data_IF_928937235144
#
_entry.id   IF_928937235144
#
_cell.length_a   1.000
_cell.length_b   1.000
_cell.length_c   1.000
_cell.angle_alpha   90.00
_cell.angle_beta   90.00
_cell.angle_gamma   90.00
#
_symmetry.space_group_name_H-M   'P 1'
#
loop_
_entity.id
_entity.type
_entity.pdbx_description
1 polymer ?
#
# COMPACT_ATOMS: atom_id res chain seq x y z
N UNK A 1 -4.43 7.09 -1.24
CA UNK A 1 -4.29 5.67 -1.28
C UNK A 1 -3.13 5.06 -0.77
N UNK A 2 -2.81 4.33 -0.05
CA UNK A 2 -1.34 3.49 0.39
C UNK A 2 -0.68 3.36 -0.94
N UNK A 3 -0.70 3.52 -1.98
CA UNK A 3 0.12 3.35 -3.25
C UNK A 3 0.81 4.34 -3.27
N UNK A 4 0.44 5.93 -2.83
CA UNK A 4 1.14 6.63 -3.20
C UNK A 4 2.23 6.63 -1.89
N UNK A 5 2.23 6.04 -1.43
CA UNK A 5 3.26 6.27 -0.37
C UNK A 5 5.00 5.13 -0.73
N UNK A 6 3.92 4.07 -1.13
CA UNK A 6 4.97 2.86 -1.64
C UNK A 6 5.88 3.48 -3.16
N UNK A 7 5.21 4.28 -3.96
CA UNK A 7 6.16 5.25 -5.17
C UNK A 7 6.49 6.65 -4.47
N UNK A 8 6.80 6.99 -3.31
CA UNK A 8 7.27 7.79 -2.27
C UNK A 8 8.81 7.07 -1.82
N UNK A 9 8.42 5.84 -1.60
CA UNK A 9 9.45 4.96 -1.05
C UNK A 9 10.48 4.33 -2.13
N UNK A 10 9.81 4.30 -3.54
CA UNK A 10 10.30 3.83 -4.60
C UNK A 10 11.54 4.60 -5.36
N UNK A 11 10.57 5.99 -5.38
CA UNK A 11 11.75 7.35 -5.36
C UNK A 11 13.21 7.20 -4.81
N UNK A 12 12.46 7.42 -3.30
CA UNK A 12 13.92 7.95 -2.55
C UNK A 12 15.05 6.86 -2.22
N UNK A 13 14.40 5.46 -1.47
CA UNK A 13 15.00 4.31 -1.21
C UNK A 13 16.11 3.89 -2.14
N UNK A 14 16.41 4.41 -3.46
CA UNK A 14 17.38 3.44 -4.54
C UNK A 14 18.39 4.79 -4.48
N UNK A 15 17.85 6.17 -3.88
CA UNK A 15 19.25 6.91 -3.88
C UNK A 15 19.62 6.78 -2.28
N UNK A 16 18.63 6.67 -1.52
CA UNK A 16 19.47 6.28 -0.08
C UNK A 16 20.10 5.50 -0.12
N UNK A 17 19.67 3.81 -0.61
CA UNK A 17 20.74 2.54 -0.82
C UNK A 17 22.24 3.03 -1.17
N UNK A 18 21.60 3.94 -2.41
CA UNK A 18 22.93 4.07 -3.33
C UNK A 18 24.26 5.05 -2.41
N UNK A 19 23.83 6.14 -1.65
CA UNK A 19 24.57 6.30 -0.45
C UNK A 19 24.95 5.70 0.28
N UNK A 20 24.68 5.36 1.04
CA UNK A 20 25.00 3.83 1.91
C UNK A 20 25.79 2.99 1.68
N UNK A 21 25.51 2.56 0.36
CA UNK A 21 26.58 1.29 0.27
C UNK A 21 28.09 2.26 -0.32
N UNK A 22 28.09 3.63 -0.85
CA UNK A 22 28.70 3.91 -0.84
C UNK A 22 30.03 4.03 -0.16
N UNK A 23 29.79 4.73 1.21
CA UNK A 23 30.41 4.54 2.89
C UNK A 23 30.39 3.12 3.12
N UNK A 24 29.77 2.17 2.58
CA UNK A 24 30.60 0.71 2.75
C UNK A 24 30.80 0.36 3.99
N UNK A 25 30.34 0.89 4.79
CA UNK A 25 30.78 0.61 6.75
C UNK A 25 29.26 -0.17 6.83
N UNK A 26 29.25 -1.79 7.09
CA UNK A 26 27.90 -1.64 7.43
C UNK A 26 27.31 -2.25 8.91
N UNK A 27 28.34 -1.31 9.96
CA UNK A 27 27.47 -0.95 11.25
C UNK A 27 26.70 0.57 11.09
N UNK A 28 27.54 1.38 10.13
CA UNK A 28 26.78 2.58 9.72
C UNK A 28 25.66 2.05 9.06
N UNK A 29 25.61 1.44 7.96
CA UNK A 29 23.81 0.92 7.01
C UNK A 29 23.03 0.54 8.48
N UNK A 30 23.58 -0.40 9.42
CA UNK A 30 22.51 -1.28 9.97
C UNK A 30 22.10 0.06 11.39
N UNK A 31 23.19 1.01 11.93
CA UNK A 31 22.59 2.04 12.59
C UNK A 31 21.99 2.51 11.58
N UNK A 32 21.72 3.09 11.04
CA UNK A 32 21.00 4.52 10.12
C UNK A 32 19.61 3.42 9.75
N UNK A 33 19.56 2.15 9.41
CA UNK A 33 18.18 1.33 9.19
C UNK A 33 17.57 1.83 10.90
N UNK A 34 17.82 0.91 11.67
CA UNK A 34 17.76 1.32 12.79
C UNK A 34 17.21 2.27 13.49
N UNK A 35 17.68 3.49 13.04
CA UNK A 35 17.31 4.95 13.71
C UNK A 35 16.34 5.30 12.25
N UNK A 36 16.16 5.21 11.44
CA UNK A 36 14.69 5.65 10.76
C UNK A 36 13.75 5.01 10.89
N UNK A 37 13.83 3.39 11.62
CA UNK A 37 12.55 2.44 12.32
C UNK A 37 11.94 3.07 13.81
N UNK A 38 12.57 3.81 14.51
CA UNK A 38 12.80 4.38 15.80
C UNK A 38 12.50 5.65 15.83
N UNK A 39 12.89 6.51 14.81
CA UNK A 39 12.51 8.01 13.88
C UNK A 39 10.75 7.81 13.54
N UNK A 40 11.06 7.08 12.56
CA UNK A 40 9.40 6.68 12.24
C UNK A 40 8.09 6.26 13.00
N UNK A 41 8.72 5.62 14.15
CA UNK A 41 7.93 5.05 14.96
C UNK A 41 8.02 6.24 16.26
N UNK A 42 8.66 6.97 16.36
CA UNK A 42 8.77 8.35 16.88
C UNK A 42 7.66 9.43 16.27
N UNK A 43 7.65 9.73 15.51
CA UNK A 43 6.73 10.19 14.44
C UNK A 43 5.38 9.92 14.63
N UNK A 44 5.29 8.42 14.54
CA UNK A 44 3.19 8.20 14.92
C UNK A 44 3.11 8.28 16.03
N UNK A 45 4.22 8.44 17.24
CA UNK A 45 3.52 8.36 18.46
C UNK A 45 3.33 10.00 18.91
N UNK A 46 4.32 10.74 18.49
CA UNK A 46 4.21 12.44 18.51
C UNK A 46 2.75 13.01 17.40
N UNK A 47 2.59 12.29 16.63
CA UNK A 47 1.55 12.85 15.74
C UNK A 47 0.01 11.43 15.64
N UNK A 48 -0.08 10.79 16.95
CA UNK A 48 -0.97 9.56 17.07
C UNK A 48 -2.83 10.54 17.13
N UNK A 49 -2.87 11.16 17.90
CA UNK A 49 -3.80 12.50 17.75
C UNK A 49 -4.16 13.09 16.70
N UNK A 50 -3.41 13.15 15.75
CA UNK A 50 -3.35 13.63 14.18
C UNK A 50 -3.40 15.56 14.55
N UNK A 51 -2.40 15.86 15.93
CA UNK A 51 -2.48 17.20 16.29
C UNK A 51 -0.92 17.35 15.70
N UNK A 52 -1.15 18.00 14.36
CA UNK A 52 0.80 18.83 13.93
C UNK A 52 1.12 20.15 14.42
N UNK A 53 1.09 19.75 15.57
CA UNK A 53 1.64 21.11 16.45
C UNK A 53 2.68 21.76 15.62
N UNK A 54 3.63 20.72 15.74
CA UNK A 54 4.95 21.46 15.00
C UNK A 54 4.77 21.91 13.47
N UNK A 55 4.04 21.37 12.35
CA UNK A 55 3.61 22.05 11.26
C UNK A 55 3.02 22.76 11.74
N UNK A 56 1.65 23.21 12.32
CA UNK A 56 0.86 24.47 12.58
C UNK A 56 2.03 25.49 12.89
N UNK A 57 2.58 25.11 13.84
CA UNK A 57 3.69 26.41 14.49
C UNK A 57 5.00 27.01 13.59
N UNK A 58 5.69 26.10 12.55
CA UNK A 58 6.70 26.46 11.52
C UNK A 58 5.69 26.26 10.26
N UNK A 59 4.90 26.34 9.68
CA UNK A 59 4.15 26.18 8.38
C UNK A 59 2.93 26.74 8.73
N UNK A 60 2.66 27.39 8.62
CA UNK A 60 1.14 28.49 9.02
C UNK A 60 0.32 28.24 7.43
N UNK A 61 1.22 28.44 6.81
CA UNK A 61 0.48 28.49 5.45
C UNK A 61 0.08 26.89 4.54
N UNK A 62 0.69 26.10 5.27
CA UNK A 62 -0.08 24.68 5.02
C UNK A 62 -0.31 23.96 5.97
N UNK A 63 -1.06 25.07 7.08
CA UNK A 63 -1.86 24.39 7.37
C UNK A 63 -3.62 23.86 6.88
N UNK A 64 -3.71 24.27 6.02
CA UNK A 64 -4.94 24.23 5.04
C UNK A 64 -4.93 22.90 4.40
N UNK A 65 -3.41 22.14 4.18
CA UNK A 65 -3.37 21.08 2.92
C UNK A 65 -2.88 20.22 4.22
N UNK A 66 -2.67 20.05 5.41
CA UNK A 66 -2.40 19.48 7.00
C UNK A 66 -3.90 19.27 7.23
N UNK A 67 -4.66 19.89 7.02
CA UNK A 67 -6.27 20.29 8.26
C UNK A 67 -6.67 19.04 9.03
N UNK A 68 -6.37 17.77 8.39
CA UNK A 68 -6.83 16.32 8.52
C UNK A 68 -5.39 15.40 9.02
N UNK A 69 -5.31 15.65 10.28
CA UNK A 69 -4.01 14.83 10.23
C UNK A 69 -3.77 12.98 10.48
N UNK A 70 -5.18 12.45 10.55
CA UNK A 70 -5.00 11.59 10.57
C UNK A 70 -4.89 10.55 9.07
N UNK A 71 -5.55 11.60 7.99
CA UNK A 71 -5.00 11.62 6.42
C UNK A 71 -3.47 11.65 6.15
N UNK A 72 -3.03 12.93 6.94
CA UNK A 72 -1.34 12.93 6.62
C UNK A 72 -0.41 12.24 7.17
N UNK A 73 -0.95 11.27 8.42
CA UNK A 73 0.08 9.90 8.85
C UNK A 73 -0.56 9.20 8.14
N UNK A 74 -1.66 9.15 7.29
CA UNK A 74 -1.62 7.67 5.80
C UNK A 74 -1.19 8.19 4.94
N UNK A 75 -0.76 9.02 4.24
CA UNK A 75 -0.01 8.99 3.34
C UNK A 75 1.79 9.69 3.31
N UNK A 76 1.67 10.23 4.15
CA UNK A 76 3.04 10.30 3.89
C UNK A 76 4.16 9.31 4.69
N UNK A 77 5.30 9.10 3.77
CA UNK A 77 6.15 7.89 3.89
C UNK A 77 6.75 7.85 5.23
N UNK A 78 7.73 9.46 5.76
CA UNK A 78 7.76 9.54 7.01
C UNK A 78 7.30 8.44 7.88
N UNK A 79 6.47 8.50 8.42
CA UNK A 79 5.22 7.66 9.41
C UNK A 79 5.38 6.36 8.66
N UNK A 80 5.36 6.01 7.69
CA UNK A 80 5.31 4.45 7.42
C UNK A 80 6.60 4.05 6.60
N UNK A 81 7.81 4.66 7.07
CA UNK A 81 9.46 4.33 7.02
C UNK A 81 9.68 2.93 7.77
N UNK A 82 8.74 2.83 8.90
CA UNK A 82 9.90 1.35 9.74
C UNK A 82 8.90 0.47 8.77
N UNK A 83 7.36 0.48 8.34
CA UNK A 83 6.67 -0.95 7.47
C UNK A 83 8.12 -1.58 6.49
N UNK A 84 8.61 -0.27 5.61
CA UNK A 84 9.36 -0.65 4.46
C UNK A 84 11.03 -0.93 4.97
N UNK A 85 11.63 -0.54 6.22
CA UNK A 85 12.71 -0.98 6.39
C UNK A 85 12.79 -1.76 7.09
N UNK A 86 11.74 -2.41 7.66
CA UNK A 86 11.44 -3.21 8.16
C UNK A 86 11.91 -4.78 7.15
N UNK A 87 11.07 -4.51 6.34
CA UNK A 87 10.97 -5.54 4.58
C UNK A 87 12.53 -5.76 4.25
N UNK A 88 13.09 -4.53 4.22
CA UNK A 88 14.39 -3.73 3.45
C UNK A 88 15.84 -4.68 4.44
N UNK A 89 15.31 -4.69 5.08
CA UNK A 89 16.47 -5.42 6.42
C UNK A 89 16.57 -6.66 6.22
N UNK A 90 15.31 -7.34 5.81
CA UNK A 90 15.36 -8.71 5.82
C UNK A 90 16.64 -9.11 4.55
N UNK A 91 16.62 -8.59 3.35
CA UNK A 91 18.24 -8.73 2.76
C UNK A 91 19.62 -8.70 3.28
N UNK A 92 19.79 -8.34 4.30
CA UNK A 92 21.20 -8.70 5.05
C UNK A 92 20.74 -9.74 6.07
N UNK A 93 19.73 -10.07 6.12
CA UNK A 93 18.91 -11.18 7.41
C UNK A 93 18.74 -12.61 6.53
N UNK A 94 18.76 -12.71 5.53
CA UNK A 94 17.86 -13.84 4.90
C UNK A 94 18.96 -14.79 4.87
N UNK A 95 20.39 -14.82 4.88
CA UNK A 95 21.73 -15.50 4.25
C UNK A 95 21.81 -16.02 5.85
N UNK A 96 21.31 -16.03 7.06
CA UNK A 96 21.67 -16.08 8.43
C UNK A 96 20.69 -17.12 8.48
N UNK A 97 21.70 -18.49 8.85
CA UNK A 97 20.83 -19.45 9.75
C UNK A 97 21.63 -20.22 10.61
N UNK A 98 20.08 -19.96 11.43
CA UNK A 98 20.15 -20.35 12.77
C UNK A 98 19.76 -22.80 12.74
N UNK A 99 20.33 -23.21 13.23
CA UNK A 99 20.71 -24.53 13.61
C UNK A 99 19.95 -24.88 14.45
N UNK A 100 18.93 -24.73 14.73
CA UNK A 100 17.84 -24.95 16.20
C UNK A 100 16.48 -25.45 15.31
N UNK A 101 16.33 -26.99 15.64
CA UNK A 101 15.57 -28.26 15.37
C UNK A 101 13.90 -27.37 15.72
N UNK A 102 13.11 -26.50 14.67
CA UNK A 102 11.82 -26.39 14.82
C UNK A 102 11.57 -24.40 14.81
N UNK A 103 12.99 -24.67 15.24
CA UNK A 103 12.99 -22.71 15.20
C UNK A 103 12.51 -21.94 14.22
N UNK A 104 12.44 -22.10 13.05
CA UNK A 104 11.56 -21.78 11.81
C UNK A 104 10.19 -21.84 12.04
N UNK A 105 10.05 -22.90 12.12
CA UNK A 105 8.78 -23.74 12.22
C UNK A 105 7.61 -22.90 13.60
N UNK A 106 8.78 -22.51 14.45
CA UNK A 106 7.90 -21.98 16.11
C UNK A 106 7.61 -20.50 15.38
N UNK A 107 8.88 -19.67 14.68
CA UNK A 107 9.06 -18.23 13.92
C UNK A 107 7.86 -18.07 13.00
N UNK A 108 7.65 -19.29 12.13
CA UNK A 108 6.32 -19.16 10.92
C UNK A 108 4.88 -19.37 11.93
N UNK A 109 4.68 -19.71 13.13
CA UNK A 109 3.73 -19.94 13.46
C UNK A 109 3.15 -18.53 14.24
N UNK A 110 4.28 -18.05 14.77
CA UNK A 110 4.31 -16.76 15.65
C UNK A 110 3.77 -15.60 14.46
N UNK A 111 4.66 -15.51 13.46
CA UNK A 111 4.33 -14.70 12.12
C UNK A 111 2.71 -14.96 11.79
N UNK A 112 2.36 -16.11 11.46
CA UNK A 112 1.02 -16.59 11.14
C UNK A 112 -0.21 -15.77 12.74
N UNK A 113 0.11 -15.99 13.45
CA UNK A 113 -0.35 -15.71 14.31
C UNK A 113 -0.45 -14.04 15.15
N UNK A 114 0.56 -13.02 14.51
CA UNK A 114 0.72 -11.59 14.39
C UNK A 114 -0.62 -10.84 13.70
N UNK A 115 0.01 -11.85 12.78
CA UNK A 115 -1.01 -11.23 11.07
C UNK A 115 -2.65 -11.63 11.78
N UNK A 116 -2.55 -13.29 12.16
CA UNK A 116 -4.29 -13.19 12.34
C UNK A 116 -4.55 -12.40 13.82
N UNK A 117 -4.06 -12.14 14.30
CA UNK A 117 -4.21 -11.14 15.38
C UNK A 117 -4.40 -9.46 15.09
N UNK A 118 -4.19 -9.01 14.22
CA UNK A 118 -4.16 -8.00 13.36
C UNK A 118 -5.34 -7.82 12.68
N UNK A 119 -5.89 -8.89 12.08
CA UNK A 119 -7.13 -8.72 11.25
C UNK A 119 -8.14 -8.70 12.30
N UNK A 120 -8.18 -9.72 13.42
CA UNK A 120 -9.60 -9.48 14.34
C UNK A 120 -9.62 -8.74 15.13
N UNK A 121 -8.42 -8.03 15.64
CA UNK A 121 -8.40 -7.36 16.70
C UNK A 121 -7.98 -5.86 16.44
N UNK A 122 -7.38 -5.56 15.45
CA UNK A 122 -7.61 -4.06 15.06
C UNK A 122 -8.85 -3.92 14.32
N UNK A 123 -9.34 -2.78 14.81
CA UNK A 123 -10.52 -2.07 14.48
C UNK A 123 -10.19 -0.68 13.52
N UNK A 124 -11.26 -0.21 12.80
CA UNK A 124 -11.34 1.10 12.31
C UNK A 124 -11.03 2.08 13.09
N UNK A 125 -11.64 1.91 14.82
CA UNK A 125 -11.15 3.39 15.18
C UNK A 125 -10.30 3.60 15.67
N UNK A 126 -9.16 2.32 15.58
CA UNK A 126 -7.68 3.16 15.49
C UNK A 126 -7.22 3.46 14.56
N UNK A 127 -6.09 4.67 15.37
CA UNK A 127 -5.39 5.34 13.93
C UNK A 127 -4.86 4.39 13.63
N UNK A 128 -4.68 4.66 12.32
CA UNK A 128 -3.46 4.41 11.28
C UNK A 128 -3.36 5.22 10.42
N UNK A 129 -1.10 4.93 9.84
CA UNK A 129 -0.40 4.26 10.62
C UNK A 129 -0.45 4.63 12.48
N UNK A 130 0.28 3.98 13.39
CA UNK A 130 0.68 4.01 14.27
C UNK A 130 1.26 2.87 15.29
N UNK A 131 1.75 2.79 16.40
CA UNK A 131 2.48 1.79 16.57
C UNK A 131 1.49 0.50 16.37
N UNK A 132 0.55 0.32 16.46
CA UNK A 132 -0.18 -0.79 16.12
C UNK A 132 -0.34 -1.89 14.59
N UNK A 133 0.49 -1.25 13.51
CA UNK A 133 0.81 -1.39 12.45
C UNK A 133 2.42 -2.49 12.54
N UNK A 134 3.31 -1.69 13.59
CA UNK A 134 4.18 -2.50 14.03
C UNK A 134 4.03 -4.34 14.10
N UNK A 135 3.00 -4.24 14.75
CA UNK A 135 2.61 -6.35 14.60
C UNK A 135 1.99 -6.78 13.05
N UNK A 136 1.16 -6.72 12.61
CA UNK A 136 1.24 -7.22 11.12
C UNK A 136 2.79 -7.15 10.42
N UNK A 137 3.46 -5.95 10.52
CA UNK A 137 4.74 -6.03 9.82
C UNK A 137 5.30 -6.63 10.12
N UNK A 138 5.47 -6.56 11.61
CA UNK A 138 6.67 -7.90 12.50
C UNK A 138 6.50 -9.05 11.48
N UNK A 139 4.93 -9.81 12.14
CA UNK A 139 4.48 -10.55 11.34
C UNK A 139 4.88 -11.00 9.55
N UNK A 140 4.69 -9.90 9.11
CA UNK A 140 4.89 -10.06 7.42
C UNK A 140 6.42 -10.64 7.27
N UNK A 141 7.73 -9.89 8.04
CA UNK A 141 8.80 -9.61 7.86
C UNK A 141 9.03 -11.28 8.57
N UNK A 142 8.72 -11.92 9.46
CA UNK A 142 9.21 -12.82 9.95
C UNK A 142 8.57 -14.25 9.11
N UNK A 143 7.09 -13.62 8.46
CA UNK A 143 6.91 -14.97 7.76
C UNK A 143 7.63 -15.19 6.27
N UNK A 144 8.14 -14.11 5.98
CA UNK A 144 9.46 -13.63 4.72
C UNK A 144 10.19 -14.37 5.19
N UNK A 145 10.99 -14.08 6.20
CA UNK A 145 12.10 -14.47 6.57
C UNK A 145 12.54 -16.31 6.78
N UNK A 146 11.18 -16.68 7.44
CA UNK A 146 11.25 -18.03 7.52
C UNK A 146 10.85 -19.22 5.96
N UNK A 147 10.16 -18.56 5.81
CA UNK A 147 9.63 -19.07 4.60
C UNK A 147 10.33 -20.24 3.64
N UNK A 148 11.19 -19.80 3.19
CA UNK A 148 12.10 -21.01 2.79
C UNK A 148 12.79 -21.63 3.60
N UNK A 149 12.73 -21.61 4.81
CA UNK A 149 13.75 -22.38 6.09
C UNK A 149 12.64 -23.54 6.93
N UNK A 150 11.32 -23.19 6.62
CA UNK A 150 10.55 -23.48 7.27
C UNK A 150 9.64 -24.76 6.54
N UNK A 151 9.19 -26.21 6.95
CA UNK A 151 8.52 -27.18 6.52
C UNK A 151 6.99 -26.32 6.65
N UNK A 152 6.55 -25.78 7.19
CA UNK A 152 5.07 -25.30 7.08
C UNK A 152 4.93 -24.05 5.79
N UNK A 153 6.03 -24.18 5.09
CA UNK A 153 5.82 -23.01 3.66
C UNK A 153 5.09 -23.81 2.56
N UNK A 154 4.18 -25.22 3.00
CA UNK A 154 3.03 -25.61 2.20
C UNK A 154 1.70 -24.91 2.11
N UNK A 155 1.84 -24.33 3.46
CA UNK A 155 0.03 -23.73 4.12
C UNK A 155 -0.08 -22.54 3.22
N UNK A 156 1.52 -20.97 3.12
CA UNK A 156 1.43 -20.25 2.30
C UNK A 156 1.83 -20.33 0.57
N UNK A 157 2.58 -21.40 0.06
CA UNK A 157 2.97 -22.00 -0.97
C UNK A 157 2.35 -22.84 -1.76
N UNK A 158 1.16 -22.85 -1.55
CA UNK A 158 -0.21 -23.82 -2.48
C UNK A 158 -0.62 -22.83 -3.57
N UNK A 159 -0.99 -23.68 -4.34
CA UNK A 159 -1.47 -22.97 -5.72
C UNK A 159 -2.84 -21.74 -5.49
N UNK A 160 -3.13 -21.69 -4.70
CA UNK A 160 -4.83 -21.03 -4.39
C UNK A 160 -4.08 -19.39 -3.28
N UNK A 161 -2.92 -19.88 -2.46
CA UNK A 161 -2.51 -18.25 -1.79
C UNK A 161 -1.76 -17.94 -2.73
N UNK A 162 -0.81 -18.46 -3.50
CA UNK A 162 0.43 -18.18 -4.37
C UNK A 162 -0.61 -17.48 -6.05
N UNK A 163 -2.04 -17.81 -6.13
CA UNK A 163 -2.84 -17.90 -7.22
C UNK A 163 -3.71 -16.07 -6.64
N UNK A 164 -3.73 -16.33 -5.38
CA UNK A 164 -4.46 -14.64 -4.96
C UNK A 164 -3.36 -14.00 -4.45
N UNK A 165 -2.00 -14.48 -3.98
CA UNK A 165 -1.20 -12.85 -4.03
C UNK A 165 -0.91 -12.31 -5.10
N UNK A 166 -0.96 -13.66 -6.73
CA UNK A 166 -0.79 -12.75 -7.77
C UNK A 166 -1.30 -12.04 -8.40
N UNK A 167 -2.84 -11.66 -8.05
CA UNK A 167 -3.82 -11.21 -8.48
C UNK A 167 -4.04 -9.76 -7.58
N UNK A 168 -3.41 -10.05 -6.13
CA UNK A 168 -3.46 -9.08 -4.87
C UNK A 168 -3.47 -7.53 -5.53
N UNK A 169 -2.45 -7.48 -6.56
CA UNK A 169 -2.52 -5.66 -7.07
C UNK A 169 -3.35 -5.56 -7.91
N UNK A 170 -3.41 -6.16 -8.48
CA UNK A 170 -5.13 -6.24 -9.97
C UNK A 170 -6.21 -5.57 -8.75
N UNK A 171 -6.37 -6.72 -7.32
CA UNK A 171 -7.71 -6.60 -6.86
C UNK A 171 -7.85 -5.15 -6.26
N UNK A 172 -6.42 -4.98 -5.45
CA UNK A 172 -6.52 -3.59 -4.62
C UNK A 172 -6.46 -2.72 -5.63
N UNK A 173 -6.48 -2.47 -7.04
CA UNK A 173 -6.98 -1.57 -7.76
C UNK A 173 -8.41 -1.17 -7.90
N UNK A 174 -8.56 -2.61 -8.53
CA UNK A 174 -10.30 -2.73 -8.46
C UNK A 174 -11.10 -2.44 -7.59
N UNK A 175 -10.73 -2.59 -6.42
CA UNK A 175 -12.22 -2.77 -5.65
C UNK A 175 -12.39 -2.05 -5.00
N UNK A 176 -12.01 -0.91 -5.33
CA UNK A 176 -11.92 0.43 -4.38
C UNK A 176 -13.17 1.24 -5.42
N UNK A 177 -12.61 1.40 -6.68
CA UNK A 177 -13.81 2.03 -7.59
C UNK A 177 -15.09 1.04 -7.83
N UNK A 178 -15.15 0.00 -7.68
CA UNK A 178 -16.36 -0.67 -7.85
C UNK A 178 -17.25 -0.68 -6.47
N UNK A 179 -16.62 -0.49 -5.52
CA UNK A 179 -17.35 0.02 -3.91
C UNK A 179 -18.08 1.59 -4.17
N UNK A 180 -16.99 2.29 -4.75
CA UNK A 180 -17.37 3.89 -4.96
C UNK A 180 -18.89 3.77 -5.53
N UNK A 181 -18.61 3.55 -7.30
CA UNK A 181 -19.73 3.12 -8.17
C UNK A 181 -21.16 2.37 -8.01
N UNK A 182 -20.56 1.40 -6.94
CA UNK A 182 -21.71 0.78 -6.72
C UNK A 182 -22.60 1.52 -5.17
N UNK A 183 -21.96 1.96 -4.33
CA UNK A 183 -22.59 3.01 -3.69
C UNK A 183 -23.18 3.54 -4.21
N UNK A 184 -22.55 4.60 -4.98
CA UNK A 184 -23.17 5.63 -5.55
C UNK A 184 -24.49 5.08 -6.21
N UNK A 185 -24.76 3.87 -6.90
CA UNK A 185 -26.10 3.51 -8.07
C UNK A 185 -27.18 3.37 -6.24
N UNK A 186 -26.45 2.11 -5.40
CA UNK A 186 -26.82 1.44 -4.27
C UNK A 186 -26.80 2.10 -3.39
N UNK A 187 -27.22 3.22 -2.10
CA UNK A 187 -27.12 3.15 -1.06
C UNK A 187 -27.03 2.85 0.11
N UNK A 188 -28.14 1.56 0.18
CA UNK A 188 -28.38 0.88 0.88
C UNK A 188 -27.68 -0.97 0.32
N UNK A 189 -26.65 -0.75 0.65
CA UNK A 189 -25.73 -2.27 0.32
C UNK A 189 -26.72 -3.33 0.60
N UNK A 190 -27.37 -4.39 -0.02
CA UNK A 190 -27.51 -6.08 0.66
C UNK A 190 -26.57 -6.55 0.47
N UNK A 191 -26.23 -8.03 1.33
CA UNK A 191 -25.60 -9.11 1.44
C UNK A 191 -25.19 -9.62 -0.38
N UNK A 192 -26.32 -9.60 -1.17
CA UNK A 192 -26.14 -9.82 -3.02
C UNK A 192 -25.72 -8.97 -3.35
N UNK A 193 -25.36 -7.39 -2.92
CA UNK A 193 -24.87 -6.36 -3.37
C UNK A 193 -23.20 -6.37 -2.97
N UNK A 194 -22.84 -7.41 -1.97
CA UNK A 194 -21.21 -6.79 -1.49
C UNK A 194 -20.58 -8.36 -2.13
N UNK A 195 -21.66 -9.51 -2.25
CA UNK A 195 -21.16 -10.20 -2.74
C UNK A 195 -21.06 -10.36 -4.30
N UNK A 196 -21.52 -9.59 -4.62
CA UNK A 196 -21.77 -9.10 -6.79
C UNK A 196 -20.47 -8.20 -6.37
N UNK A 197 -20.12 -7.18 -5.91
CA UNK A 197 -19.02 -6.40 -5.91
C UNK A 197 -17.87 -7.20 -5.79
N UNK A 198 -17.69 -8.15 -4.57
CA UNK A 198 -16.47 -8.72 -4.26
C UNK A 198 -15.98 -9.92 -5.79
N UNK A 199 -17.26 -10.29 -6.27
CA UNK A 199 -17.02 -11.12 -7.60
C UNK A 199 -16.51 -10.59 -8.64
N UNK A 200 -17.50 -9.29 -8.92
CA UNK A 200 -16.53 -8.53 -9.53
C UNK A 200 -15.03 -8.27 -10.07
N UNK A 201 -14.55 -7.50 -8.53
CA UNK A 201 -13.50 -7.16 -8.52
C UNK A 201 -12.59 -8.87 -8.72
N UNK A 202 -13.41 -9.53 -8.19
CA UNK A 202 -12.00 -10.49 -8.61
C UNK A 202 -11.94 -11.21 -9.89
N UNK A 203 -12.81 -10.87 -10.56
CA UNK A 203 -12.92 -10.90 -12.30
C UNK A 203 -11.88 -9.75 -12.54
N UNK A 204 -12.21 -8.48 -12.67
CA UNK A 204 -11.60 -7.71 -13.27
C UNK A 204 -10.09 -7.70 -12.72
N UNK A 205 -9.70 -8.18 -11.50
CA UNK A 205 -8.57 -8.20 -10.79
C UNK A 205 -7.92 -9.27 -11.62
N UNK A 206 -8.20 -10.89 -12.05
CA UNK A 206 -7.87 -11.53 -12.95
C UNK A 206 -7.90 -11.41 -14.16
N UNK A 207 -8.56 -10.42 -14.83
CA UNK A 207 -8.53 -10.38 -16.22
C UNK A 207 -7.11 -8.83 -16.35
N UNK A 208 -7.27 -8.47 -15.56
CA UNK A 208 -5.95 -7.43 -15.45
C UNK A 208 -4.72 -8.08 -15.44
N UNK A 209 -4.83 -8.60 -14.43
CA UNK A 209 -3.66 -9.56 -14.15
C UNK A 209 -3.07 -10.61 -15.62
N UNK A 210 -3.93 -11.03 -15.55
CA UNK A 210 -3.97 -12.24 -17.63
C UNK A 210 -3.20 -11.06 -18.74
N UNK A 211 -4.44 -10.34 -18.98
CA UNK A 211 -3.93 -9.61 -20.38
C UNK A 211 -3.39 -7.94 -20.19
N UNK A 212 -2.86 -7.44 -18.82
CA UNK A 212 -2.43 -6.26 -18.52
C UNK A 212 -0.69 -6.56 -17.91
N UNK A 213 -1.02 -6.87 -16.61
CA UNK A 213 0.12 -6.97 -15.88
C UNK A 213 1.03 -8.22 -16.49
N UNK A 214 0.59 -9.27 -16.63
CA UNK A 214 1.51 -10.41 -17.19
C UNK A 214 2.29 -9.98 -18.45
N UNK A 215 1.68 -9.90 -19.28
CA UNK A 215 2.29 -9.16 -20.60
C UNK A 215 3.54 -8.29 -20.63
N UNK A 216 3.16 -6.80 -19.72
CA UNK A 216 3.97 -5.84 -19.51
C UNK A 216 5.35 -6.86 -18.41
N UNK A 217 5.11 -7.22 -17.39
CA UNK A 217 5.94 -8.19 -16.56
C UNK A 217 7.29 -8.93 -17.26
N UNK A 218 6.76 -9.63 -18.20
CA UNK A 218 7.20 -10.84 -19.34
C UNK A 218 8.23 -9.95 -20.50
N UNK A 219 8.40 -8.78 -20.25
CA UNK A 219 8.97 -7.81 -21.27
C UNK A 219 8.04 -8.74 -23.16
N UNK A 220 6.75 -9.44 -23.20
CA UNK A 220 6.35 -9.80 -24.50
C UNK A 220 6.13 -8.19 -25.25
N UNK A 221 5.55 -7.43 -24.72
CA UNK A 221 5.15 -5.81 -25.47
C UNK A 221 6.84 -5.21 -25.20
N UNK A 222 7.76 -5.53 -25.02
CA UNK A 222 8.82 -4.30 -24.90
C UNK A 222 9.54 -5.17 -26.06
N UNK A 223 9.22 -5.70 -27.02
CA UNK A 223 9.62 -5.71 -28.75
C UNK A 223 9.73 -4.40 -29.22
N UNK A 224 9.85 -3.48 -28.98
CA UNK A 224 9.92 -1.95 -29.34
C UNK A 224 9.11 -1.69 -30.70
N UNK A 225 8.54 -2.10 -30.77
CA UNK A 225 7.12 -1.75 -31.94
C UNK A 225 6.96 -0.10 -31.53
N UNK A 226 6.78 0.35 -32.50
CA UNK A 226 5.94 1.68 -32.67
C UNK A 226 4.42 1.71 -31.61
N UNK A 227 3.43 0.50 -31.94
CA UNK A 227 2.33 0.60 -31.38
C UNK A 227 2.57 0.36 -29.35
N UNK A 228 3.55 -0.27 -28.87
CA UNK A 228 4.13 -0.21 -27.34
C UNK A 228 4.88 0.74 -26.64
N UNK A 229 5.51 2.01 -28.01
CA UNK A 229 6.28 3.27 -27.75
C UNK A 229 4.31 4.31 -27.70
N UNK A 230 3.59 3.76 -28.70
CA UNK A 230 2.53 4.68 -28.46
C UNK A 230 1.90 4.69 -26.98
N UNK A 231 1.63 3.36 -27.04
CA UNK A 231 0.40 3.17 -25.42
C UNK A 231 1.01 3.38 -24.17
N UNK A 232 2.62 3.46 -24.15
CA UNK A 232 3.61 3.94 -23.17
C UNK A 232 3.59 5.06 -22.65
N UNK A 233 3.85 6.08 -23.59
CA UNK A 233 3.77 7.38 -23.95
C UNK A 233 2.89 8.43 -24.39
N UNK A 234 1.43 7.64 -25.31
CA UNK A 234 0.75 8.63 -26.03
C UNK A 234 -0.63 8.38 -24.94
N UNK A 235 -0.63 7.24 -24.56
CA UNK A 235 -1.96 6.91 -23.45
C UNK A 235 -2.08 7.95 -22.02
N UNK A 236 -0.67 8.14 -21.20
CA UNK A 236 -0.22 8.74 -20.49
C UNK A 236 -0.37 10.24 -20.81
N UNK A 237 -0.07 10.90 -22.06
CA UNK A 237 -0.56 12.10 -22.70
C UNK A 237 -1.92 12.40 -23.10
N UNK A 238 -2.45 11.67 -23.40
CA UNK A 238 -4.13 11.74 -23.83
C UNK A 238 -4.79 12.11 -21.76
N UNK A 239 -4.27 10.87 -21.53
CA UNK A 239 -5.30 11.37 -20.17
C UNK A 239 -5.09 12.30 -19.70
N UNK A 240 -3.91 13.06 -19.50
CA UNK A 240 -2.99 14.33 -18.44
C UNK A 240 -3.84 15.58 -19.58
N UNK A 241 -3.86 15.18 -20.60
CA UNK A 241 -4.76 16.38 -21.37
C UNK A 241 -6.27 16.03 -21.36
N UNK A 242 -6.79 14.90 -21.15
CA UNK A 242 -8.48 15.04 -20.67
C UNK A 242 -8.43 15.63 -19.47
N UNK A 243 -7.88 15.26 -18.14
CA UNK A 243 -7.83 15.80 -16.99
C UNK A 243 -7.86 17.13 -16.96
N UNK A 244 -6.31 17.81 -17.51
CA UNK A 244 -6.34 19.28 -17.86
C UNK A 244 -7.27 20.35 -18.60
N UNK A 245 -8.59 19.29 -19.43
CA UNK A 245 -9.35 20.04 -20.43
C UNK A 245 -10.70 20.17 -19.19
N UNK A 246 -10.54 19.23 -18.42
CA UNK A 246 -12.04 18.74 -17.38
C UNK A 246 -11.58 19.55 -16.05
N UNK A 247 -10.05 19.98 -15.43
CA UNK A 247 -10.33 20.84 -14.96
C UNK A 247 -10.26 22.55 -15.05
N UNK A 248 -10.24 23.24 -16.32
CA UNK A 248 -10.29 24.24 -16.95
C UNK A 248 -11.84 24.40 -17.28
N UNK A 249 -12.40 23.63 -17.53
CA UNK A 249 -14.03 23.59 -18.10
C UNK A 249 -14.93 23.21 -16.59
N UNK A 250 -14.00 23.08 -15.91
CA UNK A 250 -15.08 22.96 -13.85
C UNK A 250 -15.99 21.18 -14.27
N UNK A 251 -15.05 20.43 -15.02
CA UNK A 251 -15.79 18.91 -15.32
C UNK A 251 -16.68 19.00 -16.58
N UNK A 252 -17.46 17.91 -16.93
CA UNK A 252 -18.25 17.84 -18.24
C UNK A 252 -19.31 18.51 -17.76
N UNK A 253 -20.03 19.65 -18.80
CA UNK A 253 -20.76 20.79 -18.68
C UNK A 253 -22.66 19.35 -18.64
N UNK A 254 -22.25 18.88 -19.35
CA UNK A 254 -23.49 17.85 -19.50
C UNK A 254 -23.46 16.84 -18.39
N UNK A 255 -22.74 16.61 -17.31
CA UNK A 255 -23.17 16.14 -15.58
C UNK A 255 -24.19 16.49 -15.22
N UNK A 256 -25.37 15.22 -15.63
CA UNK A 256 -26.24 15.37 -14.64
C UNK A 256 -26.36 15.93 -12.98
N UNK A 257 -27.05 17.24 -13.10
CA UNK A 257 -27.09 17.37 -11.85
C UNK A 257 -27.32 16.49 -10.91
N UNK A 258 -26.51 16.08 -9.66
CA UNK A 258 -27.22 14.90 -8.82
C UNK A 258 -28.33 15.36 -8.05
N UNK A 259 -29.39 14.28 -8.54
CA UNK A 259 -30.86 14.69 -7.73
C UNK A 259 -30.64 15.44 -6.64
N UNK A 260 -30.78 16.25 -5.92
CA UNK A 260 -30.55 17.07 -4.73
C UNK A 260 -31.31 16.19 -3.60
N UNK A 261 -32.31 15.46 -3.87
CA UNK A 261 -32.61 14.74 -2.58
C UNK A 261 -32.06 13.54 -2.36
N UNK A 262 -31.13 13.36 -3.29
CA UNK A 262 -30.25 12.14 -2.56
C UNK A 262 -29.42 12.81 -1.26
N UNK A 263 -29.46 12.58 -0.37
CA UNK A 263 -28.99 13.10 1.07
C UNK A 263 -27.37 13.72 1.00
N UNK A 264 -26.84 14.77 0.88
CA UNK A 264 -25.25 15.44 1.31
C UNK A 264 -25.04 14.76 2.89
N UNK A 265 -24.61 14.03 3.04
CA UNK A 265 -24.47 13.74 4.21
C UNK A 265 -23.59 15.16 5.02
N UNK A 266 -24.66 15.27 6.13
CA UNK A 266 -23.94 16.91 6.42
C UNK A 266 -22.51 16.60 7.53
N UNK A 267 -22.01 15.22 7.48
CA UNK A 267 -20.81 14.80 8.46
C UNK A 267 -19.69 15.12 7.35
N UNK A 268 -19.49 15.36 5.95
CA UNK A 268 -18.22 15.64 5.20
C UNK A 268 -17.73 17.18 5.52
N UNK A 269 -17.44 17.64 7.24
CA UNK A 269 -17.04 18.72 6.89
C UNK A 269 -15.38 18.01 8.38
#
# INVERSE_FOLDING_TARGET
WSLSVEEQFYFIWPLTLILLLKIGRKIFIYSFLVFLIFFSLYLNLKFQDGNIYIINKYFTDWKEYFENGKSTLFFMLPFRTYEFILGASLVWILNYKINIKYFYDILFIIGLILIGYSIFYLDENIIFPSYYGFIPTIGATIIIYTGNKTRLNFILSNKIMVGIGLISYSLYLFHWPIIVFWNYLNPNLSFIDNTAISLIALLLAYLSYKFVEQPFRRNKFINYSLISKIFIFGLPIVLIFISWSMYIHNGCKNRAEPDTDVGVRPDAK
#
